data_IF_022390826423
#
_entry.id   IF_022390826423
#
_cell.length_a   1.000
_cell.length_b   1.000
_cell.length_c   1.000
_cell.angle_alpha   90.00
_cell.angle_beta   90.00
_cell.angle_gamma   90.00
#
_symmetry.space_group_name_H-M   'P 1'
#
loop_
_entity.id
_entity.type
_entity.pdbx_description
1 polymer ?
#
# COMPACT_ATOMS: atom_id res chain seq x y z
N UNK A 1 -17.76 33.79 10.01
CA UNK A 1 -18.06 32.54 10.04
C UNK A 1 -17.10 31.60 9.29
N UNK A 2 -16.14 31.13 9.85
CA UNK A 2 -15.06 30.20 9.23
C UNK A 2 -15.90 29.09 9.89
N UNK A 3 -15.95 28.11 8.79
CA UNK A 3 -16.92 26.52 8.57
C UNK A 3 -15.63 25.87 9.52
N UNK A 4 -16.41 25.24 10.31
CA UNK A 4 -15.35 24.49 11.22
C UNK A 4 -14.54 23.25 10.12
N UNK A 5 -13.86 23.20 10.16
CA UNK A 5 -13.11 21.53 9.34
C UNK A 5 -13.88 20.66 10.30
N UNK A 6 -14.18 19.61 9.12
CA UNK A 6 -14.65 18.39 9.69
C UNK A 6 -13.30 17.84 10.26
N UNK A 7 -12.93 17.54 11.61
CA UNK A 7 -11.82 16.69 12.01
C UNK A 7 -11.68 15.28 11.00
N UNK A 8 -10.65 14.99 10.68
CA UNK A 8 -10.38 13.55 10.04
C UNK A 8 -10.94 13.06 11.26
N UNK A 9 -12.15 11.87 11.34
CA UNK A 9 -11.80 10.93 11.55
C UNK A 9 -10.65 10.23 11.71
N UNK A 10 -10.30 10.00 12.59
CA UNK A 10 -9.18 8.89 12.38
C UNK A 10 -9.04 7.60 13.04
N UNK A 11 -9.70 6.24 12.29
CA UNK A 11 -10.21 4.84 12.51
C UNK A 11 -9.19 4.58 13.81
N UNK A 12 -9.43 3.86 15.02
CA UNK A 12 -8.91 3.53 16.06
C UNK A 12 -7.62 2.64 15.08
N UNK A 13 -6.51 2.35 15.63
CA UNK A 13 -5.19 1.38 15.69
C UNK A 13 -5.87 0.06 16.00
N UNK A 14 -5.19 -1.29 15.28
CA UNK A 14 -5.68 -2.18 15.13
C UNK A 14 -4.71 -3.22 15.31
N UNK A 15 -4.75 -3.90 16.48
CA UNK A 15 -3.12 -4.71 16.53
C UNK A 15 -3.28 -5.76 15.02
N UNK A 16 -1.51 -5.79 14.38
CA UNK A 16 -2.07 -6.89 13.77
C UNK A 16 -0.37 -8.12 13.60
N UNK A 17 0.13 -7.89 14.60
CA UNK A 17 0.65 -9.00 14.96
C UNK A 17 2.49 -8.44 15.71
N UNK A 18 2.92 -9.25 16.40
CA UNK A 18 4.43 -9.00 17.18
C UNK A 18 5.07 -8.61 16.26
N UNK A 19 5.98 -7.27 16.62
CA UNK A 19 7.18 -6.83 15.56
C UNK A 19 7.96 -7.64 14.99
N UNK A 20 8.87 -8.88 16.23
CA UNK A 20 9.69 -9.49 15.73
C UNK A 20 9.58 -10.54 14.45
N UNK A 21 8.06 -10.91 14.77
CA UNK A 21 7.42 -12.11 13.54
C UNK A 21 7.57 -11.53 12.14
N UNK A 22 6.88 -10.31 12.13
CA UNK A 22 6.69 -9.46 11.15
C UNK A 22 8.21 -9.25 10.31
N UNK A 23 8.85 -8.79 11.17
CA UNK A 23 10.51 -8.62 10.52
C UNK A 23 11.02 -9.54 10.47
N UNK A 24 10.77 -11.17 10.51
CA UNK A 24 11.30 -12.44 10.41
C UNK A 24 10.96 -12.91 9.19
N UNK A 25 9.25 -12.53 8.88
CA UNK A 25 8.97 -12.83 7.68
C UNK A 25 8.62 -11.94 6.65
N UNK A 26 8.82 -10.67 6.97
CA UNK A 26 9.17 -9.72 5.94
C UNK A 26 7.54 -8.91 5.74
N UNK A 27 6.70 -9.71 5.90
CA UNK A 27 5.26 -9.70 5.74
C UNK A 27 4.20 -10.15 6.67
N UNK A 28 3.03 -9.52 6.84
CA UNK A 28 1.89 -10.00 7.41
C UNK A 28 0.59 -9.56 6.70
N UNK A 29 -0.52 -10.13 6.77
CA UNK A 29 -1.85 -9.62 6.33
C UNK A 29 -2.51 -9.28 7.72
N UNK A 30 -4.13 -8.61 7.59
CA UNK A 30 -5.14 -8.24 8.53
C UNK A 30 -6.13 -7.53 8.24
N UNK A 31 -7.09 -8.22 8.86
CA UNK A 31 -8.07 -7.09 8.29
C UNK A 31 -8.49 -6.05 9.61
N UNK A 32 -8.72 -5.08 9.00
CA UNK A 32 -8.26 -3.60 9.74
C UNK A 32 -9.74 -2.73 9.73
N UNK A 33 -10.53 -3.00 10.63
CA UNK A 33 -12.18 -2.36 10.13
C UNK A 33 -12.75 -2.89 8.69
N UNK A 34 -13.14 -4.36 8.86
CA UNK A 34 -13.47 -4.71 7.23
C UNK A 34 -12.13 -4.46 6.59
N UNK A 35 -11.43 -3.65 6.43
CA UNK A 35 -10.51 -4.00 5.42
C UNK A 35 -9.54 -4.93 5.23
N UNK A 36 -8.83 -5.50 4.13
CA UNK A 36 -7.59 -6.31 3.98
C UNK A 36 -6.90 -5.64 4.06
N UNK A 37 -5.55 -5.40 4.63
CA UNK A 37 -4.61 -4.94 4.54
C UNK A 37 -3.12 -5.85 4.86
N UNK A 38 -2.58 -5.66 3.69
CA UNK A 38 -1.05 -6.69 3.92
C UNK A 38 0.26 -5.27 4.38
N UNK A 39 0.90 -5.94 5.34
CA UNK A 39 2.09 -5.23 5.87
C UNK A 39 3.42 -5.38 5.39
N UNK A 40 3.70 -5.03 5.15
CA UNK A 40 5.94 -5.61 4.67
C UNK A 40 6.56 -4.61 5.99
N UNK A 41 7.58 -5.18 5.86
CA UNK A 41 9.00 -4.89 6.33
C UNK A 41 10.03 -4.78 5.31
N UNK A 42 10.59 -3.92 5.29
CA UNK A 42 11.32 -3.31 4.12
C UNK A 42 12.29 -2.41 4.60
N UNK A 43 13.80 -2.25 4.57
CA UNK A 43 14.55 -1.34 4.34
C UNK A 43 14.54 -0.91 6.23
N UNK A 44 14.63 -1.82 6.97
CA UNK A 44 14.26 -1.06 7.99
C UNK A 44 12.73 -0.27 8.34
N UNK A 45 11.81 -0.45 8.12
CA UNK A 45 10.46 0.48 8.05
C UNK A 45 9.24 -0.45 7.41
N UNK A 46 7.88 -0.65 8.30
CA UNK A 46 6.95 -0.96 7.98
C UNK A 46 5.81 -0.13 6.94
N UNK A 47 5.67 -1.05 6.26
CA UNK A 47 4.45 -0.14 5.44
C UNK A 47 3.23 -0.84 5.08
N UNK A 48 1.90 -0.37 5.48
CA UNK A 48 0.62 -0.60 5.41
C UNK A 48 -0.18 -0.20 3.80
N UNK A 49 -0.21 -1.30 3.09
CA UNK A 49 -1.23 -0.94 1.55
C UNK A 49 -2.27 -1.90 2.26
N UNK A 50 -3.65 -1.69 1.10
CA UNK A 50 -4.64 -2.37 0.57
C UNK A 50 -4.12 -3.85 0.37
N UNK A 51 -4.79 -4.98 0.52
CA UNK A 51 -4.17 -6.13 0.23
C UNK A 51 -4.24 -6.23 -1.90
N UNK A 52 -5.15 -5.84 -2.30
CA UNK A 52 -5.41 -6.27 -3.55
C UNK A 52 -5.11 -5.17 -4.27
N UNK A 53 -4.30 -5.27 -5.11
CA UNK A 53 -3.82 -4.57 -6.50
C UNK A 53 -4.83 -3.74 -7.19
N UNK A 54 -4.62 -2.34 -7.10
CA UNK A 54 -5.26 -1.12 -7.89
C UNK A 54 -5.47 -1.55 -8.82
N UNK A 55 -5.20 -2.22 -10.01
CA UNK A 55 -4.98 -3.02 -11.37
C UNK A 55 -6.56 -3.69 -11.57
N UNK A 56 -6.43 -4.72 -10.80
CA UNK A 56 -7.07 -5.98 -11.32
C UNK A 56 -7.62 -6.98 -9.95
N UNK A 57 -7.30 -6.30 -8.74
CA UNK A 57 -7.68 -6.80 -7.61
C UNK A 57 -6.69 -8.08 -7.42
N UNK A 58 -5.26 -7.97 -7.60
CA UNK A 58 -4.31 -9.13 -7.63
C UNK A 58 -3.65 -9.31 -5.96
N UNK A 59 -3.13 -10.53 -5.41
CA UNK A 59 -2.98 -10.43 -4.25
C UNK A 59 -1.69 -9.58 -3.89
N UNK A 60 -1.28 -8.59 -3.28
CA UNK A 60 -0.04 -7.71 -3.13
C UNK A 60 0.79 -9.01 -1.89
N UNK A 61 0.17 -9.68 -0.96
CA UNK A 61 1.10 -10.06 -0.22
C UNK A 61 1.56 -11.51 -1.01
N UNK A 62 1.52 -11.58 -2.01
CA UNK A 62 2.40 -12.84 -2.38
C UNK A 62 3.26 -11.70 -3.44
N UNK A 63 3.07 -10.46 -3.48
CA UNK A 63 4.39 -9.73 -4.43
C UNK A 63 5.67 -9.98 -3.87
N UNK A 64 6.45 -9.47 -4.94
CA UNK A 64 7.82 -9.33 -4.59
C UNK A 64 7.93 -7.65 -4.26
N UNK A 65 9.20 -7.51 -3.28
CA UNK A 65 9.43 -5.94 -3.12
C UNK A 65 10.88 -6.15 -3.96
N UNK A 66 10.80 -4.79 -4.80
CA UNK A 66 12.31 -4.62 -5.34
C UNK A 66 12.18 -3.20 -5.40
N UNK A 67 13.63 -2.59 -4.99
CA UNK A 67 13.44 -1.02 -5.18
C UNK A 67 14.26 -0.61 -6.08
N UNK A 68 13.04 0.39 -6.86
CA UNK A 68 12.78 0.84 -8.06
C UNK A 68 12.72 2.33 -8.13
N UNK A 69 13.73 2.69 -8.88
CA UNK A 69 14.09 4.30 -8.95
C UNK A 69 14.35 4.95 -7.40
N UNK A 70 14.89 4.42 -6.75
CA UNK A 70 15.59 4.33 -5.34
C UNK A 70 14.43 4.33 -4.44
N UNK A 71 12.99 3.82 -4.75
CA UNK A 71 11.65 3.82 -4.01
C UNK A 71 11.52 2.23 -3.26
N UNK A 72 10.81 1.99 -2.47
CA UNK A 72 10.94 0.28 -2.12
C UNK A 72 9.30 -0.09 -2.94
N UNK A 73 9.62 -0.67 -3.90
CA UNK A 73 8.01 -1.62 -4.73
C UNK A 73 7.12 -2.80 -4.46
N UNK A 74 6.04 -3.06 -4.03
CA UNK A 74 5.64 -4.12 -4.19
C UNK A 74 5.45 -4.25 -5.56
N UNK A 75 5.56 -5.72 -5.91
CA UNK A 75 5.34 -5.69 -7.81
C UNK A 75 4.62 -6.79 -7.55
N UNK A 76 2.98 -6.49 -8.04
CA UNK A 76 1.89 -7.46 -8.73
C UNK A 76 1.93 -8.34 -8.90
N UNK A 77 2.16 -9.41 -8.45
CA UNK A 77 2.21 -11.08 -9.38
C UNK A 77 1.60 -11.13 -10.16
N UNK A 78 0.43 -10.84 -10.35
CA UNK A 78 -0.30 -10.69 -11.69
C UNK A 78 0.00 -10.45 -13.43
N UNK A 79 -0.06 -8.59 -13.09
CA UNK A 79 0.74 -7.88 -13.76
C UNK A 79 1.83 -7.13 -13.93
N UNK A 80 2.52 -7.45 -13.12
CA UNK A 80 3.99 -6.50 -12.54
C UNK A 80 3.93 -5.32 -12.37
N UNK A 81 2.70 -4.50 -12.00
CA UNK A 81 2.49 -3.48 -11.68
C UNK A 81 3.12 -3.54 -10.55
N UNK A 82 4.38 -2.02 -10.41
CA UNK A 82 5.10 -1.70 -9.54
C UNK A 82 4.41 -0.42 -8.78
N UNK A 83 4.28 -1.33 -7.50
CA UNK A 83 3.66 0.40 -6.40
C UNK A 83 4.57 0.65 -5.40
N UNK A 84 4.48 1.40 -4.94
CA UNK A 84 5.83 1.99 -4.08
C UNK A 84 5.18 1.63 -2.92
N UNK A 85 5.79 1.43 -1.79
CA UNK A 85 5.34 1.29 -0.23
C UNK A 85 4.99 2.61 0.68
N UNK A 86 5.66 3.40 0.12
CA UNK A 86 5.47 4.85 1.05
C UNK A 86 4.34 5.87 0.48
N UNK A 87 4.06 5.66 -0.69
CA UNK A 87 2.94 6.62 -1.14
C UNK A 87 2.30 5.64 -2.10
N UNK A 88 1.98 4.71 -2.19
CA UNK A 88 1.18 3.97 -3.36
C UNK A 88 0.91 4.07 -4.67
N UNK A 89 1.96 5.16 -4.99
CA UNK A 89 2.23 5.09 -6.29
C UNK A 89 2.34 4.24 -7.43
N UNK A 90 1.98 4.07 -8.61
CA UNK A 90 1.99 3.54 -9.88
C UNK A 90 2.92 3.86 -10.62
N UNK A 91 4.26 2.93 -10.57
CA UNK A 91 5.25 3.44 -11.33
C UNK A 91 5.41 2.27 -12.88
N UNK A 92 6.08 3.53 -13.66
CA UNK A 92 6.00 2.81 -15.06
C UNK A 92 7.50 3.42 -15.69
N UNK A 93 7.99 2.83 -16.36
CA UNK A 93 9.05 3.05 -17.51
C UNK A 93 8.26 4.08 -18.63
N UNK A 94 9.10 5.08 -19.10
CA UNK A 94 7.71 5.96 -20.08
C UNK A 94 8.83 5.19 -21.82
N UNK A 95 8.07 4.77 -22.35
CA UNK A 95 9.23 4.64 -23.65
C UNK A 95 8.78 4.85 -24.74
N UNK A 96 9.70 5.90 -25.24
CA UNK A 96 9.41 6.82 -26.89
C UNK A 96 9.52 5.78 -27.67
N UNK A 97 8.37 5.84 -28.62
CA UNK A 97 8.54 4.65 -29.78
C UNK A 97 9.33 4.86 -30.99
N UNK A 98 8.90 6.47 -31.23
CA UNK A 98 10.18 7.06 -31.73
C UNK A 98 11.36 7.42 -31.90
N UNK A 99 11.77 6.51 -30.04
CA UNK A 99 13.17 6.57 -30.32
C UNK A 99 13.93 5.28 -29.12
N UNK A 100 13.56 4.20 -29.91
CA UNK A 100 13.83 2.91 -28.62
C UNK A 100 15.28 3.01 -28.06
N UNK A 101 16.26 3.56 -28.40
CA UNK A 101 17.27 3.51 -27.74
C UNK A 101 17.68 4.40 -26.57
N UNK A 102 16.01 5.61 -26.55
CA UNK A 102 16.56 6.37 -25.54
C UNK A 102 16.37 5.54 -24.12
N UNK A 103 17.17 5.70 -23.09
CA UNK A 103 17.11 5.21 -21.88
C UNK A 103 15.41 4.95 -21.42
N UNK A 104 15.10 4.44 -20.82
CA UNK A 104 13.72 4.42 -20.39
C UNK A 104 13.28 5.26 -19.67
N UNK A 105 12.54 6.25 -18.54
CA UNK A 105 12.51 6.94 -17.86
C UNK A 105 11.03 6.86 -16.70
N UNK A 106 11.74 6.50 -15.45
CA UNK A 106 10.62 6.11 -14.55
C UNK A 106 9.43 7.33 -14.64
N UNK A 107 8.29 7.10 -14.19
CA UNK A 107 6.99 7.56 -14.14
C UNK A 107 6.31 7.66 -13.23
N UNK A 108 5.47 8.17 -12.66
CA UNK A 108 4.48 8.03 -11.89
C UNK A 108 2.41 8.17 -12.28
N UNK A 109 2.03 7.38 -11.55
CA UNK A 109 0.38 7.36 -12.36
C UNK A 109 0.06 8.50 -10.97
N UNK A 110 0.83 8.47 -10.10
CA UNK A 110 0.02 8.99 -8.72
C UNK A 110 -0.49 7.76 -7.96
N UNK A 111 -0.62 8.07 -6.44
CA UNK A 111 -1.34 7.30 -5.81
C UNK A 111 -2.46 6.06 -5.86
N UNK A 112 -2.17 5.41 -6.52
CA UNK A 112 -3.50 4.13 -6.96
C UNK A 112 -3.36 3.73 -5.72
N UNK A 113 -2.49 3.13 -5.21
CA UNK A 113 -2.93 2.16 -4.18
C UNK A 113 -3.13 3.19 -2.79
N UNK A 114 -3.86 2.66 -2.03
CA UNK A 114 -3.83 3.51 -0.83
C UNK A 114 -2.91 2.86 0.40
N UNK A 115 -2.59 3.41 0.91
CA UNK A 115 -1.67 3.24 2.33
C UNK A 115 -1.99 3.61 3.18
N UNK A 116 -1.71 2.82 4.29
CA UNK A 116 -2.18 3.29 5.52
C UNK A 116 -1.21 3.54 6.66
N UNK A 117 -1.26 3.60 7.53
CA UNK A 117 -0.03 4.11 9.29
C UNK A 117 0.30 3.23 9.22
N UNK A 118 1.24 3.10 9.96
CA UNK A 118 2.04 1.77 10.60
C UNK A 118 2.10 2.38 11.80
N UNK A 119 2.06 2.23 12.84
CA UNK A 119 2.79 2.31 14.64
C UNK A 119 3.29 0.73 15.37
N UNK A 120 4.49 1.18 15.40
CA UNK A 120 4.80 0.43 16.73
C UNK A 120 5.23 1.05 18.40
N UNK A 121 4.35 -0.25 18.90
CA UNK A 121 4.65 0.04 20.69
C UNK A 121 4.89 -1.01 21.42
N UNK A 122 6.02 -1.13 22.11
CA UNK A 122 5.91 -2.24 23.30
C UNK A 122 6.23 -3.91 22.06
N UNK A 123 6.71 -3.51 21.04
CA UNK A 123 7.01 -5.10 20.43
C UNK A 123 5.66 -5.23 19.55
N UNK A 124 4.67 -4.48 19.38
CA UNK A 124 3.36 -5.27 19.22
C UNK A 124 3.51 -3.74 17.83
N UNK A 125 3.13 -4.43 16.34
CA UNK A 125 2.32 -3.31 15.46
C UNK A 125 1.30 -3.08 15.17
N UNK A 126 0.93 -2.28 15.02
CA UNK A 126 -0.56 -1.56 14.21
C UNK A 126 -0.85 -0.67 13.50
N UNK A 127 -2.40 -1.11 12.74
CA UNK A 127 -2.70 -0.59 11.73
C UNK A 127 -4.01 0.53 11.94
N UNK A 128 -3.61 2.15 11.79
CA UNK A 128 -4.31 2.68 11.70
C UNK A 128 -5.11 2.79 9.95
N UNK A 129 -6.10 2.83 9.58
CA UNK A 129 -6.81 2.97 7.85
C UNK A 129 -6.52 4.89 7.98
N UNK A 130 -6.03 4.99 7.09
CA UNK A 130 -5.78 6.61 6.12
C UNK A 130 -7.00 7.23 5.96
N UNK A 131 -7.10 8.40 5.79
CA UNK A 131 -8.17 8.97 5.53
C UNK A 131 -8.97 8.07 4.30
N UNK A 132 -10.30 7.67 4.47
CA UNK A 132 -10.84 7.51 3.15
C UNK A 132 -11.85 8.13 2.16
N UNK A 133 -11.45 9.73 2.62
CA UNK A 133 -12.54 10.67 2.02
C UNK A 133 -12.05 10.61 0.57
N UNK A 134 -10.92 10.60 0.13
CA UNK A 134 -9.98 10.73 -1.41
C UNK A 134 -10.20 9.52 -1.74
N UNK A 135 -10.63 9.15 -2.63
CA UNK A 135 -10.63 8.14 -3.49
C UNK A 135 -9.38 7.65 -4.21
N UNK A 136 -9.16 6.18 -3.95
CA UNK A 136 -7.85 6.00 -4.72
C UNK A 136 -8.47 4.60 -5.24
N UNK A 137 -8.13 3.90 -6.67
CA UNK A 137 -8.42 3.10 -7.49
C UNK A 137 -8.24 1.58 -7.27
N UNK A 138 -7.76 1.45 -5.52
CA UNK A 138 -7.76 0.22 -4.64
C UNK A 138 -9.55 0.19 -3.90
N UNK A 139 -9.68 1.29 -4.07
CA UNK A 139 -10.48 1.18 -3.16
C UNK A 139 -11.91 0.29 -3.18
N UNK A 140 -11.68 0.21 -4.88
CA UNK A 140 -13.41 -0.66 -5.54
C UNK A 140 -13.05 -2.10 -5.16
N UNK A 141 -11.20 -2.47 -5.00
CA UNK A 141 -11.34 -4.12 -4.91
C UNK A 141 -11.47 -3.85 -3.36
N UNK A 142 -10.82 -3.16 -2.50
CA UNK A 142 -10.83 -3.20 -1.09
C UNK A 142 -12.41 -3.59 -0.30
N UNK A 143 -13.38 -3.15 -0.93
CA UNK A 143 -14.37 -2.91 -1.13
C UNK A 143 -15.64 -4.18 -1.33
N UNK A 144 -14.94 -4.48 -2.65
CA UNK A 144 -15.58 -5.64 -3.61
C UNK A 144 -14.80 -6.80 -2.59
N UNK A 145 -13.79 -6.90 -1.91
CA UNK A 145 -13.51 -7.98 -1.23
C UNK A 145 -13.89 -7.78 0.62
N UNK A 146 -14.29 -7.04 1.01
CA UNK A 146 -14.45 -6.95 2.62
C UNK A 146 -14.75 -8.17 2.79
N UNK A 147 -14.75 -8.75 4.33
CA UNK A 147 -15.25 -9.91 4.78
C UNK A 147 -16.43 -9.38 5.53
N UNK A 148 -17.41 -9.84 4.76
CA UNK A 148 -18.77 -9.66 5.68
C UNK A 148 -18.49 -10.34 7.14
N UNK A 149 -18.98 -10.34 8.24
CA UNK A 149 -18.78 -10.59 9.47
C UNK A 149 -19.88 -11.69 9.48
#
# INVERSE_FOLDING_TARGET
MVKPSKRKEVSNPVYVGREDDIKRLQRATATVHERQVVIFYHGGHFYALDCRCYHAGGPLNLGEIEDINGQPCVICPWHKYKITLNTGEGLYQAINPKEPSAVPKWKSKGAKQRTHRVTVDNGNVYVTLSDLMEYKESDYYAEKYKTEK
#
